data_IF_915011932031
#
_entry.id   IF_915011932031
#
_cell.length_a   1.000
_cell.length_b   1.000
_cell.length_c   1.000
_cell.angle_alpha   90.00
_cell.angle_beta   90.00
_cell.angle_gamma   90.00
#
_symmetry.space_group_name_H-M   'P 1'
#
loop_
_entity.id
_entity.type
_entity.pdbx_description
1 polymer ?
#
# COMPACT_ATOMS: atom_id res chain seq x y z
N UNK A 1 -26.82 -23.62 -20.30
CA UNK A 1 -27.63 -23.07 -19.35
C UNK A 1 -26.98 -23.68 -17.72
N UNK A 2 -26.24 -22.82 -17.15
CA UNK A 2 -26.51 -21.98 -15.76
C UNK A 2 -25.57 -20.71 -15.48
N UNK A 3 -26.05 -19.82 -16.21
CA UNK A 3 -24.98 -18.72 -15.83
C UNK A 3 -25.17 -18.22 -14.48
N UNK A 4 -24.57 -18.53 -13.47
CA UNK A 4 -24.77 -18.48 -12.40
C UNK A 4 -23.58 -16.80 -12.29
N UNK A 5 -24.24 -15.79 -12.70
CA UNK A 5 -24.31 -14.10 -12.50
C UNK A 5 -22.94 -14.18 -11.24
N UNK A 6 -22.10 -14.47 -10.84
CA UNK A 6 -20.71 -14.00 -10.48
C UNK A 6 -20.74 -12.66 -9.44
N UNK A 7 -21.25 -12.62 -8.30
CA UNK A 7 -21.51 -11.01 -7.25
C UNK A 7 -20.74 -10.21 -7.79
N UNK A 8 -19.48 -10.58 -7.86
CA UNK A 8 -18.52 -9.26 -7.82
C UNK A 8 -18.73 -8.83 -8.95
N UNK A 9 -18.89 -9.59 -9.86
CA UNK A 9 -19.44 -9.03 -11.78
C UNK A 9 -20.23 -7.89 -11.23
N UNK A 10 -20.86 -8.37 -10.84
CA UNK A 10 -22.49 -6.82 -11.19
C UNK A 10 -22.16 -6.22 -10.27
N UNK A 11 -21.11 -6.42 -8.73
CA UNK A 11 -20.80 -5.02 -8.25
C UNK A 11 -19.97 -4.29 -8.52
N UNK A 12 -19.13 -4.38 -9.36
CA UNK A 12 -17.84 -3.62 -9.78
C UNK A 12 -18.50 -2.91 -11.34
N UNK A 13 -19.76 -3.36 -11.97
CA UNK A 13 -20.52 -3.06 -12.88
C UNK A 13 -21.24 -2.39 -11.99
N UNK A 14 -21.89 -1.99 -10.83
CA UNK A 14 -22.84 -1.01 -10.76
C UNK A 14 -22.01 0.11 -9.82
N UNK A 15 -20.60 -0.20 -9.74
CA UNK A 15 -19.69 0.66 -8.58
C UNK A 15 -19.45 1.72 -9.81
N UNK A 16 -18.68 1.21 -11.16
CA UNK A 16 -18.65 1.87 -12.34
C UNK A 16 -19.51 2.66 -12.58
N UNK A 17 -20.98 2.29 -12.56
CA UNK A 17 -21.96 2.87 -13.28
C UNK A 17 -21.93 4.70 -12.62
N UNK A 18 -22.19 4.31 -10.89
CA UNK A 18 -22.20 4.94 -9.88
C UNK A 18 -20.65 6.41 -10.41
N UNK A 19 -19.86 5.38 -10.02
CA UNK A 19 -18.63 6.98 -10.22
C UNK A 19 -18.82 7.70 -11.79
N UNK A 20 -19.85 7.40 -12.67
CA UNK A 20 -19.38 8.23 -13.88
C UNK A 20 -20.79 9.00 -14.17
N UNK A 21 -21.82 8.97 -13.21
CA UNK A 21 -22.46 10.13 -13.16
C UNK A 21 -24.08 10.23 -14.34
N UNK A 22 -23.42 8.43 -14.86
CA UNK A 22 -24.64 8.62 -16.02
C UNK A 22 -26.02 8.20 -15.67
N UNK A 23 -26.73 9.09 -15.38
CA UNK A 23 -28.40 9.91 -15.30
C UNK A 23 -28.84 9.17 -16.60
N UNK A 24 -29.69 7.99 -17.04
CA UNK A 24 -30.74 7.92 -17.80
C UNK A 24 -30.46 6.81 -19.08
N UNK A 25 -31.23 5.57 -18.77
CA UNK A 25 -31.48 4.66 -20.19
C UNK A 25 -30.69 5.11 -21.60
N UNK A 26 -29.37 4.55 -21.76
CA UNK A 26 -28.85 4.39 -23.13
C UNK A 26 -28.49 3.26 -23.37
N UNK A 27 -29.74 2.00 -23.73
CA UNK A 27 -29.19 0.92 -24.93
C UNK A 27 -28.22 0.23 -24.57
N UNK A 28 -27.87 -1.10 -23.78
CA UNK A 28 -26.71 -1.76 -23.41
C UNK A 28 -26.32 -2.27 -24.67
N UNK A 29 -25.30 -1.69 -25.56
CA UNK A 29 -24.49 -1.54 -26.08
C UNK A 29 -23.49 -2.56 -25.29
N UNK A 30 -23.29 -3.94 -25.82
CA UNK A 30 -22.24 -4.87 -24.95
C UNK A 30 -20.74 -4.15 -25.25
N UNK A 31 -20.13 -3.22 -24.39
CA UNK A 31 -18.92 -3.24 -24.09
C UNK A 31 -18.16 -4.66 -23.80
N UNK A 32 -17.80 -5.34 -24.87
CA UNK A 32 -16.82 -6.27 -24.22
C UNK A 32 -15.63 -6.00 -24.80
N UNK A 33 -14.95 -5.53 -23.25
CA UNK A 33 -13.98 -5.56 -23.40
C UNK A 33 -13.26 -7.34 -23.65
N UNK A 34 -13.35 -7.56 -25.03
CA UNK A 34 -12.68 -8.88 -25.27
C UNK A 34 -11.01 -8.65 -25.38
N UNK A 35 -10.16 -8.45 -23.80
CA UNK A 35 -9.12 -9.09 -23.65
C UNK A 35 -8.98 -10.28 -22.99
N UNK A 36 -8.32 -11.08 -23.37
CA UNK A 36 -7.91 -12.02 -22.71
C UNK A 36 -7.19 -12.10 -21.70
N UNK A 37 -8.08 -11.87 -20.30
CA UNK A 37 -7.21 -10.89 -19.16
C UNK A 37 -6.82 -12.52 -18.59
N UNK A 38 -5.71 -12.91 -18.95
CA UNK A 38 -4.69 -13.45 -18.71
C UNK A 38 -4.22 -13.26 -16.93
N UNK A 39 -4.94 -13.27 -16.02
CA UNK A 39 -4.94 -13.05 -14.66
C UNK A 39 -3.68 -14.10 -14.56
N UNK A 40 -2.68 -13.10 -13.81
CA UNK A 40 -1.56 -14.03 -13.79
C UNK A 40 -1.90 -14.74 -12.79
N UNK A 41 -0.68 -16.05 -12.46
CA UNK A 41 -1.14 -16.56 -11.05
C UNK A 41 0.08 -16.36 -10.12
N UNK A 42 -0.24 -16.65 -9.32
CA UNK A 42 0.50 -16.50 -7.56
C UNK A 42 1.57 -16.57 -8.10
N UNK A 43 2.31 -17.28 -8.79
CA UNK A 43 3.28 -17.47 -9.34
C UNK A 43 4.10 -16.47 -10.13
N UNK A 44 3.36 -16.60 -11.13
CA UNK A 44 3.56 -15.67 -12.03
C UNK A 44 3.74 -13.89 -11.38
N UNK A 45 2.80 -13.45 -10.70
CA UNK A 45 2.76 -12.20 -9.67
C UNK A 45 4.24 -11.71 -9.03
N UNK A 46 4.51 -13.21 -8.41
CA UNK A 46 6.10 -13.41 -7.67
C UNK A 46 6.66 -13.14 -8.33
N UNK A 47 7.00 -14.05 -9.60
CA UNK A 47 8.32 -13.76 -10.55
C UNK A 47 8.37 -12.52 -11.08
N UNK A 48 7.06 -11.85 -11.34
CA UNK A 48 7.19 -10.22 -11.95
C UNK A 48 7.72 -9.08 -10.58
N UNK A 49 7.27 -9.26 -9.71
CA UNK A 49 7.80 -8.70 -8.55
C UNK A 49 9.12 -8.72 -8.55
N UNK A 50 9.66 -10.36 -7.88
CA UNK A 50 11.13 -10.12 -7.66
C UNK A 50 11.90 -9.54 -9.17
N UNK A 51 11.47 -9.68 -10.61
CA UNK A 51 12.08 -8.98 -11.48
C UNK A 51 12.09 -7.31 -11.35
N UNK A 52 11.45 -6.52 -10.87
CA UNK A 52 10.99 -5.24 -10.67
C UNK A 52 11.76 -5.07 -9.73
N UNK A 53 11.90 -5.83 -8.26
CA UNK A 53 13.22 -5.34 -6.99
C UNK A 53 14.67 -5.81 -7.48
N UNK A 54 14.70 -6.57 -8.70
CA UNK A 54 16.25 -6.74 -8.95
C UNK A 54 16.60 -5.31 -9.83
N UNK A 55 15.58 -4.73 -10.34
CA UNK A 55 15.68 -3.67 -11.65
C UNK A 55 15.76 -2.16 -10.44
N UNK A 56 15.74 -2.50 -8.95
CA UNK A 56 15.20 -1.13 -8.37
C UNK A 56 13.87 -0.29 -8.58
N UNK A 57 13.12 -0.84 -9.49
CA UNK A 57 11.85 -0.68 -9.44
C UNK A 57 10.56 -0.95 -8.08
N UNK A 58 10.93 -0.11 -7.32
CA UNK A 58 10.23 -0.59 -5.95
C UNK A 58 8.89 -0.48 -6.32
N UNK A 59 8.49 0.40 -6.70
CA UNK A 59 7.09 1.41 -7.12
C UNK A 59 6.24 0.13 -7.98
N UNK A 60 6.60 -0.34 -8.91
CA UNK A 60 6.43 -1.49 -9.59
C UNK A 60 6.12 -2.47 -8.86
N UNK A 61 7.32 -3.32 -8.10
CA UNK A 61 7.47 -4.20 -7.35
C UNK A 61 6.01 -4.54 -6.37
N UNK A 62 5.80 -3.14 -5.67
CA UNK A 62 4.88 -2.68 -4.68
C UNK A 62 3.39 -3.53 -5.16
N UNK A 63 3.32 -2.73 -6.60
CA UNK A 63 2.22 -2.73 -6.82
C UNK A 63 1.59 -4.34 -7.46
N UNK A 64 2.86 -5.33 -7.77
CA UNK A 64 2.65 -6.52 -8.19
C UNK A 64 2.90 -7.65 -6.66
N UNK A 65 3.15 -6.89 -5.73
CA UNK A 65 3.01 -7.70 -4.34
C UNK A 65 1.76 -7.65 -3.70
N UNK A 66 1.05 -6.76 -4.12
CA UNK A 66 -0.02 -6.00 -3.59
C UNK A 66 -1.47 -7.07 -4.08
N UNK A 67 -0.70 -7.40 -5.53
CA UNK A 67 -1.83 -8.30 -5.94
C UNK A 67 -1.21 -9.92 -5.74
N UNK A 68 0.12 -10.15 -5.57
CA UNK A 68 0.20 -11.35 -4.34
C UNK A 68 -0.40 -11.41 -3.04
N UNK A 69 -0.75 -10.13 -2.46
CA UNK A 69 -1.49 -10.73 -1.59
C UNK A 69 -3.01 -10.57 -1.77
N UNK A 70 -3.60 -10.55 -2.50
CA UNK A 70 -4.64 -10.65 -3.24
C UNK A 70 -5.23 -11.85 -2.77
N UNK A 71 -4.15 -12.76 -3.91
CA UNK A 71 -3.96 -14.29 -3.89
C UNK A 71 -3.95 -15.06 -2.80
N UNK A 72 -2.74 -14.39 -1.89
CA UNK A 72 -2.05 -15.20 -0.73
C UNK A 72 -2.01 -14.01 0.35
N UNK A 73 -2.91 -13.82 1.27
CA UNK A 73 -2.77 -12.45 2.13
C UNK A 73 -1.74 -12.78 3.34
N UNK A 74 -1.22 -14.22 2.94
CA UNK A 74 -0.25 -14.63 4.49
C UNK A 74 1.03 -14.71 3.38
N UNK A 75 1.29 -14.46 2.60
CA UNK A 75 2.60 -14.82 1.06
C UNK A 75 3.59 -13.90 1.75
N UNK A 76 4.77 -14.81 2.48
CA UNK A 76 5.75 -13.86 3.32
C UNK A 76 6.39 -12.67 2.60
N UNK A 77 6.73 -13.41 1.48
CA UNK A 77 7.56 -12.34 0.50
C UNK A 77 7.12 -10.71 0.05
N UNK A 78 5.52 -10.85 -0.09
CA UNK A 78 5.04 -10.00 -0.01
C UNK A 78 4.86 -8.85 1.13
N UNK A 79 4.50 -9.64 2.04
CA UNK A 79 4.42 -9.18 3.67
C UNK A 79 5.48 -8.74 3.94
N UNK A 80 6.94 -9.04 3.71
CA UNK A 80 8.27 -8.32 3.85
C UNK A 80 8.16 -6.93 2.97
N UNK A 81 8.41 -7.58 1.52
CA UNK A 81 8.89 -6.11 0.98
C UNK A 81 7.66 -5.43 1.39
N UNK A 82 6.44 -5.45 1.65
CA UNK A 82 5.65 -3.65 1.68
C UNK A 82 6.02 -3.61 2.94
N UNK A 83 5.97 -4.25 3.62
CA UNK A 83 6.08 -4.01 5.35
C UNK A 83 7.19 -2.80 5.31
N UNK A 84 8.89 -3.07 4.42
CA UNK A 84 9.71 -2.29 4.46
C UNK A 84 9.63 -1.10 3.58
N UNK A 85 8.65 -1.50 2.65
CA UNK A 85 8.49 -0.83 1.55
C UNK A 85 7.67 0.81 1.70
N UNK A 86 6.59 0.41 2.80
CA UNK A 86 6.17 1.47 3.66
C UNK A 86 7.11 2.12 4.52
N UNK A 87 7.85 1.56 5.23
CA UNK A 87 8.43 1.99 6.59
C UNK A 87 9.77 2.86 5.70
N UNK A 88 10.50 2.40 4.45
CA UNK A 88 11.16 3.12 4.28
C UNK A 88 10.68 4.27 3.72
N UNK A 89 9.97 4.60 2.81
CA UNK A 89 9.26 5.57 2.48
C UNK A 89 8.66 6.51 3.59
N UNK A 90 8.21 6.22 4.70
CA UNK A 90 7.86 7.04 5.78
C UNK A 90 8.94 7.43 5.93
N UNK A 91 9.87 6.62 6.82
CA UNK A 91 11.58 7.29 7.16
C UNK A 91 11.91 8.05 6.50
N UNK A 92 12.10 8.44 5.26
CA UNK A 92 12.86 9.31 4.11
C UNK A 92 11.76 10.60 4.44
N UNK A 93 10.37 10.20 4.36
CA UNK A 93 9.68 11.07 4.65
C UNK A 93 10.10 12.30 5.74
N UNK A 94 10.02 11.47 6.70
CA UNK A 94 10.29 12.01 8.25
C UNK A 94 11.82 12.82 7.89
N UNK A 95 12.83 12.09 7.70
CA UNK A 95 13.91 13.03 7.84
C UNK A 95 14.42 14.36 7.13
N UNK A 96 13.16 14.80 5.62
CA UNK A 96 13.11 15.67 5.45
C UNK A 96 12.42 16.71 6.37
N UNK A 97 11.42 16.47 6.88
CA UNK A 97 10.58 16.98 7.51
C UNK A 97 11.69 17.68 8.14
N UNK A 98 12.03 17.09 9.36
CA UNK A 98 13.24 17.16 10.37
C UNK A 98 14.39 17.65 9.33
N UNK A 99 14.85 17.89 8.32
CA UNK A 99 15.86 18.69 7.92
C UNK A 99 15.55 20.03 7.77
N UNK A 100 14.03 19.97 6.91
CA UNK A 100 13.13 21.76 6.98
C UNK A 100 13.33 22.21 8.18
N UNK A 101 12.66 21.28 9.06
CA UNK A 101 12.65 22.25 10.20
C UNK A 101 13.53 22.53 11.21
N UNK A 102 14.66 21.64 11.11
CA UNK A 102 15.71 22.28 11.78
C UNK A 102 16.98 23.34 10.74
N UNK A 103 16.61 23.62 9.61
CA UNK A 103 17.30 24.64 9.09
C UNK A 103 16.81 25.66 9.30
N UNK A 104 15.26 25.71 10.11
CA UNK A 104 15.08 27.09 10.39
C UNK A 104 15.95 27.86 11.61
N UNK A 105 16.34 28.92 11.50
CA UNK A 105 17.46 29.66 12.72
C UNK A 105 16.61 30.12 13.76
N UNK A 106 15.22 30.10 13.65
CA UNK A 106 14.20 30.65 14.80
C UNK A 106 12.70 30.53 14.18
N UNK A 107 12.32 29.21 14.92
CA UNK A 107 10.97 28.21 14.19
C UNK A 107 10.38 29.32 15.29
N UNK A 108 9.18 29.63 14.93
CA UNK A 108 7.80 30.27 15.53
C UNK A 108 6.99 29.10 15.91
N UNK A 109 6.28 29.65 16.72
CA UNK A 109 5.17 28.58 17.35
C UNK A 109 4.06 27.53 15.99
N UNK A 110 4.20 28.75 15.28
CA UNK A 110 2.81 27.97 13.71
C UNK A 110 3.94 27.63 12.65
N UNK A 111 5.31 27.80 12.48
CA UNK A 111 6.28 26.62 11.86
C UNK A 111 6.37 25.19 12.96
N UNK A 112 6.71 25.72 13.96
CA UNK A 112 6.50 23.62 15.03
C UNK A 112 5.18 23.30 14.62
N UNK A 113 4.06 23.68 14.66
CA UNK A 113 2.45 23.52 14.11
C UNK A 113 2.86 22.71 12.96
N UNK A 114 2.74 23.73 12.49
CA UNK A 114 2.69 23.00 10.67
C UNK A 114 3.62 21.43 10.64
N UNK A 115 4.82 21.57 11.38
CA UNK A 115 5.81 20.45 11.14
C UNK A 115 5.36 19.34 11.65
N UNK A 116 4.52 19.59 13.36
CA UNK A 116 3.71 18.31 13.61
C UNK A 116 2.66 17.89 13.18
N UNK A 117 2.19 18.56 12.03
CA UNK A 117 1.04 18.04 11.61
C UNK A 117 1.70 17.17 10.27
N UNK A 118 2.82 17.36 10.04
CA UNK A 118 3.27 17.37 8.65
C UNK A 118 3.82 15.56 9.36
N UNK A 119 4.13 15.64 10.35
CA UNK A 119 4.64 14.29 10.87
C UNK A 119 3.29 13.57 10.86
N UNK A 120 2.40 13.85 11.39
CA UNK A 120 0.76 13.22 11.19
C UNK A 120 0.19 12.32 10.55
N UNK A 121 0.80 13.18 9.40
CA UNK A 121 0.13 12.77 7.77
C UNK A 121 1.09 11.60 7.59
N UNK A 122 2.43 11.56 8.37
CA UNK A 122 2.97 9.89 7.70
C UNK A 122 2.77 8.90 8.71
N UNK A 123 1.66 9.24 9.32
CA UNK A 123 1.20 7.98 10.46
C UNK A 123 0.40 7.23 9.61
N UNK A 124 -0.21 7.16 8.39
CA UNK A 124 -0.95 6.64 7.52
C UNK A 124 0.26 4.97 6.83
N UNK A 125 1.21 5.53 6.26
CA UNK A 125 2.06 4.72 6.24
C UNK A 125 2.51 3.67 6.93
N UNK A 126 2.82 4.24 8.02
CA UNK A 126 3.73 3.63 9.32
C UNK A 126 2.66 2.23 9.77
N UNK A 127 1.91 3.07 10.19
CA UNK A 127 0.47 1.96 10.04
C UNK A 127 0.30 0.69 8.63
N UNK A 128 0.53 1.05 7.73
CA UNK A 128 0.65 0.29 6.44
C UNK A 128 1.64 -0.52 6.73
N UNK A 129 2.85 -0.12 6.90
CA UNK A 129 4.26 -0.69 7.95
C UNK A 129 4.14 -1.65 8.40
N UNK A 130 3.15 -1.10 9.42
CA UNK A 130 3.17 -2.53 10.81
C UNK A 130 2.18 -3.89 10.79
N UNK A 131 1.03 -3.53 9.98
CA UNK A 131 0.23 -4.46 9.23
C UNK A 131 0.86 -5.54 9.05
N UNK A 132 1.65 -5.74 7.64
CA UNK A 132 2.20 -6.28 6.92
C UNK A 132 3.50 -6.54 7.82
N UNK A 133 4.22 -6.12 8.25
CA UNK A 133 5.68 -6.44 9.73
C UNK A 133 4.78 -7.43 10.46
N UNK A 134 3.82 -6.87 11.09
CA UNK A 134 3.18 -8.16 12.25
C UNK A 134 2.77 -9.51 11.50
N UNK A 135 2.03 -9.18 9.98
CA UNK A 135 2.11 -10.47 9.71
C UNK A 135 3.02 -11.48 9.35
N UNK A 136 4.58 -11.07 9.20
CA UNK A 136 5.99 -11.66 9.35
C UNK A 136 5.99 -12.27 10.37
N UNK A 137 5.61 -11.64 11.72
CA UNK A 137 5.97 -12.17 12.93
C UNK A 137 4.92 -13.64 13.20
N UNK A 138 3.78 -13.45 12.48
CA UNK A 138 2.72 -14.75 13.08
C UNK A 138 3.51 -15.71 12.05
N UNK A 139 4.09 -16.00 11.15
CA UNK A 139 5.04 -16.90 10.27
C UNK A 139 6.28 -17.50 10.63
N UNK A 140 6.77 -16.49 11.47
CA UNK A 140 8.38 -16.31 12.01
C UNK A 140 8.88 -15.22 12.90
N UNK A 141 9.75 -15.95 13.79
CA UNK A 141 10.23 -14.53 14.59
C UNK A 141 11.49 -13.92 13.76
N UNK A 142 11.20 -12.64 13.85
CA UNK A 142 12.30 -11.80 13.40
C UNK A 142 12.48 -10.82 14.45
N UNK A 143 14.17 -10.97 14.56
CA UNK A 143 14.53 -9.63 15.26
C UNK A 143 14.70 -8.48 14.68
N UNK A 144 14.86 -8.36 13.42
CA UNK A 144 14.73 -7.11 12.74
C UNK A 144 13.51 -6.31 12.42
N UNK A 145 12.62 -7.25 12.37
CA UNK A 145 11.10 -7.08 12.13
C UNK A 145 10.45 -6.39 13.71
N UNK A 146 11.13 -7.23 14.37
CA UNK A 146 10.06 -6.56 16.29
C UNK A 146 11.45 -5.16 16.09
N UNK A 147 12.52 -5.12 15.74
CA UNK A 147 12.83 -3.75 16.24
C UNK A 147 12.19 -2.60 15.35
N UNK A 148 11.91 -2.42 13.88
CA UNK A 148 11.31 -1.60 13.57
C UNK A 148 9.85 -1.32 13.41
N UNK A 149 9.10 -2.44 14.18
CA UNK A 149 7.93 -2.40 14.82
C UNK A 149 8.02 -1.53 16.44
N UNK A 150 8.99 -2.01 17.11
CA UNK A 150 9.17 -0.93 18.39
C UNK A 150 9.91 0.38 18.04
N UNK A 151 10.45 0.73 17.24
CA UNK A 151 10.84 2.17 16.54
C UNK A 151 9.27 3.03 15.91
N UNK A 152 8.18 2.19 15.41
CA UNK A 152 7.31 2.59 14.69
C UNK A 152 6.20 2.84 15.71
N UNK A 153 6.27 2.30 16.95
CA UNK A 153 5.53 1.92 18.50
C UNK A 153 6.12 3.54 19.53
N UNK A 154 7.36 3.58 18.73
CA UNK A 154 7.90 5.12 19.89
C UNK A 154 7.67 5.96 18.86
N UNK A 155 7.65 6.11 17.73
CA UNK A 155 7.41 7.39 17.09
C UNK A 155 5.94 7.53 17.45
N UNK A 156 5.29 6.58 17.35
CA UNK A 156 3.75 7.47 17.74
C UNK A 156 3.31 8.01 19.21
N UNK A 157 4.39 7.41 19.88
CA UNK A 157 4.19 8.09 21.08
C UNK A 157 4.63 9.67 21.04
N UNK A 158 5.00 10.25 20.03
CA UNK A 158 6.14 11.53 20.00
C UNK A 158 5.21 12.20 19.07
N UNK A 159 4.43 11.43 17.63
CA UNK A 159 3.62 12.01 17.44
C UNK A 159 2.40 12.99 17.90
N UNK A 160 1.68 11.99 18.57
CA UNK A 160 0.60 11.73 19.38
C UNK A 160 0.66 13.20 19.98
#
# INVERSE_FOLDING_TARGET
MNNKKNPHRVFILLLMIFLLGISGVVQAKEFVYEGETNELTLVEWIKKAEGHVVNGEDREASVCYHQVLLLDEENLSANIFLGNYYYVQAEEARKVLESEYARLAKPTRMEYAKYKDSLKDLWPKYIKASVYLKAVLTQFPSDEVMKTLKHIEELHKVIE
#
